data_IF_352278904256
#
_entry.id   IF_352278904256
#
_cell.length_a   1.000
_cell.length_b   1.000
_cell.length_c   1.000
_cell.angle_alpha   90.00
_cell.angle_beta   90.00
_cell.angle_gamma   90.00
#
_symmetry.space_group_name_H-M   'P 1'
#
loop_
_entity.id
_entity.type
_entity.pdbx_description
1 polymer ?
#
# COMPACT_ATOMS: atom_id res chain seq x y z
N UNK A 1 -10.37 -24.39 51.70
CA UNK A 1 -10.92 -23.60 50.70
C UNK A 1 -9.67 -23.00 49.83
N UNK A 2 -9.41 -22.99 48.81
CA UNK A 2 -8.47 -22.80 47.66
C UNK A 2 -9.25 -22.33 46.68
N UNK A 3 -9.52 -21.06 46.59
CA UNK A 3 -9.71 -19.72 45.84
C UNK A 3 -8.92 -20.35 44.39
N UNK A 4 -9.45 -20.60 43.61
CA UNK A 4 -9.16 -20.76 42.15
C UNK A 4 -9.72 -19.74 41.42
N UNK A 5 -8.67 -18.97 41.30
CA UNK A 5 -9.06 -17.71 40.60
C UNK A 5 -9.02 -18.11 38.85
N UNK A 6 -10.18 -18.05 38.26
CA UNK A 6 -11.12 -17.83 37.39
C UNK A 6 -9.70 -17.38 36.42
N UNK A 7 -8.89 -17.72 35.95
CA UNK A 7 -8.07 -17.15 34.81
C UNK A 7 -8.87 -16.96 33.02
N UNK A 8 -10.09 -16.03 33.45
CA UNK A 8 -10.67 -16.42 31.58
C UNK A 8 -9.52 -15.72 31.33
N UNK A 9 -9.41 -17.11 29.75
CA UNK A 9 -7.70 -16.84 28.99
C UNK A 9 -8.18 -15.39 27.95
N UNK A 10 -7.57 -14.03 28.58
CA UNK A 10 -7.90 -12.99 27.23
C UNK A 10 -7.69 -13.42 26.08
N UNK A 11 -8.71 -13.13 25.40
CA UNK A 11 -9.18 -13.43 24.18
C UNK A 11 -7.78 -12.58 23.14
N UNK A 12 -6.72 -12.75 22.86
CA UNK A 12 -5.82 -12.42 21.84
C UNK A 12 -6.36 -11.40 20.79
N UNK A 13 -6.74 -9.92 20.85
CA UNK A 13 -6.78 -9.50 19.55
C UNK A 13 -6.30 -9.45 18.50
N UNK A 14 -7.08 -10.03 17.08
CA UNK A 14 -6.12 -9.76 16.21
C UNK A 14 -5.25 -8.91 15.79
N UNK A 15 -4.28 -9.03 15.45
CA UNK A 15 -3.15 -8.84 14.74
C UNK A 15 -3.13 -7.98 13.11
N UNK A 16 -3.16 -6.85 12.64
CA UNK A 16 -3.14 -6.05 11.33
C UNK A 16 -2.27 -5.41 11.49
N UNK A 17 -0.88 -6.20 10.17
CA UNK A 17 -0.35 -5.29 9.33
C UNK A 17 -0.49 -4.76 8.12
N UNK A 18 -0.20 -2.91 8.57
CA UNK A 18 -0.61 -1.80 6.96
C UNK A 18 0.90 -1.74 6.61
N UNK A 19 1.12 -2.66 5.32
CA UNK A 19 2.71 -2.43 4.70
C UNK A 19 2.42 -1.87 3.32
N UNK A 20 3.51 -0.71 3.20
CA UNK A 20 3.09 -0.11 1.97
C UNK A 20 4.16 0.73 1.69
N UNK A 21 4.86 1.06 0.64
CA UNK A 21 5.29 2.35 -0.01
C UNK A 21 4.06 3.64 -0.24
N UNK A 22 4.73 4.04 -0.02
CA UNK A 22 4.10 5.71 -0.65
C UNK A 22 4.42 6.85 -0.84
N UNK A 23 4.95 7.39 -2.18
CA UNK A 23 5.87 8.28 -2.47
C UNK A 23 4.86 9.84 -2.53
N UNK A 24 3.68 9.86 -2.52
CA UNK A 24 2.80 11.00 -2.73
C UNK A 24 1.93 11.14 -1.73
N UNK A 25 1.78 9.97 -0.36
CA UNK A 25 0.98 9.96 0.51
C UNK A 25 0.04 8.92 0.25
N UNK A 26 -0.34 8.45 -1.02
CA UNK A 26 -1.72 8.23 -1.84
C UNK A 26 -1.90 6.38 -0.91
N UNK A 27 -0.94 5.86 -1.08
CA UNK A 27 -1.13 4.60 -0.81
C UNK A 27 -0.83 4.61 0.92
N UNK A 28 -0.56 5.51 1.57
CA UNK A 28 -1.07 5.66 2.83
C UNK A 28 -2.15 5.81 3.04
N UNK A 29 -2.77 6.94 2.72
CA UNK A 29 -4.20 7.26 3.01
C UNK A 29 -5.39 6.12 3.16
N UNK A 30 -5.20 5.23 2.07
CA UNK A 30 -6.04 4.39 1.53
C UNK A 30 -5.73 3.20 2.23
N UNK A 31 -4.93 2.48 2.80
CA UNK A 31 -4.45 1.71 4.09
C UNK A 31 -4.60 2.36 5.24
N UNK A 32 -4.82 3.71 5.45
CA UNK A 32 -5.24 4.49 6.86
C UNK A 32 -6.84 4.32 7.39
N UNK A 33 -7.61 4.72 5.72
CA UNK A 33 -8.83 4.54 6.11
C UNK A 33 -9.14 3.27 6.55
N UNK A 34 -8.56 2.36 5.83
CA UNK A 34 -8.62 0.53 5.94
C UNK A 34 -8.48 0.40 7.79
N UNK A 35 -7.21 0.78 8.27
CA UNK A 35 -6.85 0.46 9.73
C UNK A 35 -7.69 1.42 10.55
N UNK A 36 -8.12 2.38 10.40
CA UNK A 36 -9.52 3.13 11.40
C UNK A 36 -10.44 2.18 11.26
N UNK A 37 -11.08 1.05 10.10
CA UNK A 37 -11.89 -0.05 9.89
C UNK A 37 -11.40 -1.15 11.32
N UNK A 38 -10.14 -1.10 11.22
CA UNK A 38 -9.85 -2.56 11.67
C UNK A 38 -9.89 -2.25 13.77
N UNK A 39 -9.19 -0.76 13.42
CA UNK A 39 -9.17 -0.52 14.89
C UNK A 39 -10.71 -0.36 15.91
N UNK A 40 -11.61 -0.41 14.71
CA UNK A 40 -12.86 0.04 15.01
C UNK A 40 -13.60 -0.83 15.47
N UNK A 41 -13.26 -1.83 15.24
CA UNK A 41 -13.86 -3.41 15.35
C UNK A 41 -12.89 -4.03 16.59
N UNK A 42 -11.70 -3.42 17.09
CA UNK A 42 -11.22 -4.02 18.13
C UNK A 42 -9.56 -4.17 17.91
N UNK A 43 -9.43 -4.64 16.64
CA UNK A 43 -8.04 -4.97 16.16
C UNK A 43 -7.06 -4.48 16.66
N UNK A 44 -5.78 -4.51 17.08
CA UNK A 44 -4.39 -4.02 17.15
C UNK A 44 -3.85 -4.12 15.70
N UNK A 45 -3.53 -2.41 15.53
CA UNK A 45 -3.00 -1.94 13.72
C UNK A 45 -1.86 -1.80 14.05
N UNK A 46 -0.55 -2.30 13.37
CA UNK A 46 0.33 -1.94 13.09
C UNK A 46 1.06 -1.39 11.90
N UNK A 47 1.29 -0.17 11.28
CA UNK A 47 2.03 0.25 10.42
C UNK A 47 3.33 0.60 9.96
N UNK A 48 3.60 -0.13 8.98
CA UNK A 48 4.85 -0.17 8.66
C UNK A 48 5.14 0.08 6.77
N UNK A 49 5.72 1.48 7.17
CA UNK A 49 5.93 2.00 5.82
C UNK A 49 7.03 1.67 5.21
N UNK A 50 7.90 1.30 3.74
CA UNK A 50 8.89 0.96 3.64
C UNK A 50 9.58 2.14 3.44
N UNK A 51 10.70 2.09 3.61
CA UNK A 51 11.65 3.91 3.16
C UNK A 51 12.33 3.15 1.98
N UNK A 52 12.54 3.62 0.86
CA UNK A 52 13.29 3.85 0.02
C UNK A 52 14.74 4.07 -0.03
N UNK A 53 15.94 3.89 0.13
CA UNK A 53 17.38 3.78 0.09
C UNK A 53 18.49 3.89 -0.66
N UNK A 54 17.84 2.79 -1.68
CA UNK A 54 18.88 2.81 -2.85
C UNK A 54 19.74 4.30 -3.27
N UNK A 55 20.78 4.37 -3.14
CA UNK A 55 21.32 5.59 -3.15
C UNK A 55 21.27 6.04 -5.09
N UNK A 56 21.40 5.82 -6.20
CA UNK A 56 21.09 5.55 -7.41
C UNK A 56 19.38 6.59 -7.28
N UNK A 57 18.73 6.05 -6.68
CA UNK A 57 17.39 6.81 -6.78
C UNK A 57 17.11 7.09 -5.80
N UNK A 58 17.38 7.46 -4.56
CA UNK A 58 17.11 7.91 -3.38
C UNK A 58 16.41 9.41 -3.10
N UNK A 59 18.08 10.16 -3.57
CA UNK A 59 17.65 11.08 -3.73
C UNK A 59 16.58 11.53 -4.72
N UNK A 60 16.00 11.24 -5.50
CA UNK A 60 14.75 11.62 -6.35
C UNK A 60 13.23 11.33 -5.76
N UNK A 61 13.49 10.24 -4.94
CA UNK A 61 12.16 9.70 -4.59
C UNK A 61 12.04 9.98 -3.14
N UNK A 62 13.37 10.64 -2.65
CA UNK A 62 13.19 10.46 -0.77
C UNK A 62 12.57 12.06 -0.59
N UNK A 63 12.14 13.22 -1.51
CA UNK A 63 11.34 14.22 -1.23
C UNK A 63 10.35 14.46 -2.48
N UNK A 64 9.32 14.59 -2.08
CA UNK A 64 8.12 15.50 -2.65
C UNK A 64 8.08 16.85 -2.33
N UNK A 65 7.71 17.77 -3.35
CA UNK A 65 7.87 17.19 -4.57
C UNK A 65 9.29 17.21 -5.35
N UNK A 66 8.69 16.72 -6.47
CA UNK A 66 10.26 16.03 -7.22
C UNK A 66 10.66 17.23 -7.76
N UNK A 67 12.00 17.48 -7.96
CA UNK A 67 12.89 18.53 -8.13
C UNK A 67 12.68 18.40 -10.00
N UNK A 68 12.98 17.49 -10.32
CA UNK A 68 13.09 17.53 -11.85
C UNK A 68 11.90 16.54 -12.45
N UNK A 69 10.72 16.42 -12.88
CA UNK A 69 9.37 15.13 -13.06
C UNK A 69 10.01 14.33 -14.41
N UNK A 70 10.10 14.91 -15.45
CA UNK A 70 10.82 13.56 -16.48
C UNK A 70 11.85 13.07 -16.43
N UNK A 71 13.44 13.85 -16.24
CA UNK A 71 14.49 13.36 -16.27
C UNK A 71 14.49 12.37 -15.27
N UNK A 72 13.98 12.78 -14.12
CA UNK A 72 13.41 11.32 -12.61
C UNK A 72 13.18 10.58 -12.96
N UNK A 73 12.09 10.70 -13.74
CA UNK A 73 10.96 9.62 -14.50
C UNK A 73 11.19 8.61 -15.21
N UNK A 74 11.53 9.27 -16.32
CA UNK A 74 12.45 8.67 -17.37
C UNK A 74 13.79 7.98 -17.05
N UNK A 75 14.60 8.44 -15.76
CA UNK A 75 15.67 7.90 -15.70
C UNK A 75 15.31 6.90 -14.92
N UNK A 76 14.41 6.36 -14.42
CA UNK A 76 13.83 4.79 -13.37
C UNK A 76 13.31 3.96 -14.48
N UNK A 77 12.63 4.44 -15.81
CA UNK A 77 11.79 3.49 -16.76
C UNK A 77 12.74 2.17 -16.88
N UNK A 78 14.09 2.33 -17.65
CA UNK A 78 14.96 0.90 -17.33
C UNK A 78 14.80 -0.47 -16.30
N UNK A 79 15.65 0.75 -15.64
CA UNK A 79 15.66 -0.38 -13.81
C UNK A 79 13.83 -0.94 -13.77
N UNK A 80 13.15 -0.23 -13.83
CA UNK A 80 11.46 -0.33 -13.27
C UNK A 80 10.99 -1.48 -14.62
N UNK A 81 11.44 -1.45 -15.88
CA UNK A 81 11.26 -2.47 -17.41
C UNK A 81 11.82 -3.23 -16.60
N UNK A 82 12.86 -3.47 -16.71
CA UNK A 82 13.55 -4.69 -16.17
C UNK A 82 13.43 -5.20 -14.78
N UNK A 83 12.46 -4.82 -14.11
CA UNK A 83 12.08 -5.27 -12.83
C UNK A 83 13.06 -5.14 -11.82
N UNK A 84 14.25 -4.79 -11.84
CA UNK A 84 15.07 -4.02 -10.73
C UNK A 84 14.85 -3.90 -9.34
N UNK A 85 15.35 -4.40 -8.63
CA UNK A 85 15.46 -4.39 -6.91
C UNK A 85 16.75 -2.91 -7.04
N UNK A 86 16.16 -2.65 -5.61
CA UNK A 86 16.71 -1.28 -5.36
C UNK A 86 16.66 -1.70 -3.78
N UNK A 87 17.66 -0.58 -2.50
CA UNK A 87 18.04 -0.75 -1.46
C UNK A 87 16.54 -0.12 -0.74
N UNK A 88 16.20 -0.75 -0.02
CA UNK A 88 15.13 -0.46 1.23
C UNK A 88 15.52 -0.28 2.28
N UNK A 89 14.68 0.47 3.44
CA UNK A 89 14.52 0.33 4.86
C UNK A 89 13.46 -0.55 5.24
N UNK A 90 13.67 -1.66 5.88
CA UNK A 90 12.10 -2.34 6.30
C UNK A 90 12.16 -1.71 8.08
N UNK A 91 10.92 -1.80 8.24
CA UNK A 91 10.48 -1.40 9.13
C UNK A 91 10.63 -2.77 10.38
N UNK A 92 11.00 -2.59 11.39
CA UNK A 92 11.72 -3.54 12.53
C UNK A 92 9.82 -3.98 12.80
N UNK A 93 8.36 -3.62 12.44
CA UNK A 93 7.13 -4.44 12.42
C UNK A 93 7.15 -5.64 12.08
N UNK A 94 8.18 -5.22 10.90
CA UNK A 94 8.22 -6.58 9.75
C UNK A 94 8.67 -7.63 10.59
N UNK A 95 9.66 -7.53 10.95
CA UNK A 95 10.51 -8.97 12.20
C UNK A 95 10.12 -9.13 13.19
N UNK A 96 9.32 -8.43 14.37
CA UNK A 96 8.90 -8.77 15.62
C UNK A 96 7.90 -9.32 15.68
N UNK A 97 6.61 -8.73 14.83
CA UNK A 97 4.98 -9.15 14.65
C UNK A 97 4.78 -10.36 13.98
N UNK A 98 3.79 -10.69 14.56
CA UNK A 98 2.63 -11.88 14.31
C UNK A 98 1.38 -11.67 13.80
N UNK A 99 1.50 -11.48 12.76
CA UNK A 99 -0.09 -10.60 12.12
C UNK A 99 -1.18 -11.96 11.55
N UNK A 100 -2.44 -11.66 11.82
CA UNK A 100 -3.46 -12.94 11.38
C UNK A 100 -3.66 -11.93 10.04
N UNK A 101 -3.67 -10.87 9.54
CA UNK A 101 -3.75 -10.28 8.33
C UNK A 101 -2.44 -9.28 7.92
N UNK A 102 -2.58 -9.16 6.76
CA UNK A 102 -1.51 -8.75 5.96
C UNK A 102 -1.87 -7.20 5.06
N UNK A 103 -2.27 -6.24 5.50
CA UNK A 103 -2.64 -5.35 3.89
C UNK A 103 -1.69 -4.59 3.38
N UNK A 104 -1.37 -5.34 1.88
CA UNK A 104 -0.27 -4.09 1.23
C UNK A 104 -0.72 -3.43 -0.02
N UNK A 105 -0.19 -2.07 0.82
CA UNK A 105 -0.03 -0.87 -0.21
C UNK A 105 0.41 -0.66 -1.61
N UNK A 106 0.13 -0.91 -2.70
CA UNK A 106 1.26 -0.58 -3.34
C UNK A 106 1.01 0.43 -4.55
N UNK A 107 1.59 1.30 -4.73
CA UNK A 107 1.51 2.76 -5.78
C UNK A 107 2.36 1.97 -7.12
N UNK A 108 1.44 2.18 -8.54
CA UNK A 108 1.70 1.36 -9.56
C UNK A 108 3.04 2.39 -10.52
N UNK A 109 4.24 2.14 -10.54
CA UNK A 109 4.93 2.58 -11.43
C UNK A 109 4.88 1.45 -12.65
N UNK A 110 4.99 2.38 -14.03
CA UNK A 110 4.79 2.06 -15.28
C UNK A 110 4.03 0.75 -15.38
N UNK A 111 2.60 0.79 -14.75
CA UNK A 111 1.80 -0.33 -14.96
C UNK A 111 2.11 -1.79 -13.83
N UNK A 112 3.58 -1.80 -12.98
CA UNK A 112 4.03 -2.58 -12.24
C UNK A 112 3.92 -2.16 -11.09
N UNK A 113 4.53 -3.26 -10.01
CA UNK A 113 4.79 -3.15 -8.68
C UNK A 113 6.42 -2.15 -8.52
N UNK A 114 6.25 -0.80 -7.87
CA UNK A 114 6.91 0.02 -7.30
C UNK A 114 8.13 -0.48 -7.56
N UNK A 115 9.48 -0.40 -7.24
CA UNK A 115 10.46 -0.43 -7.27
C UNK A 115 10.65 -0.92 -5.34
N UNK A 116 10.67 -0.04 -4.31
CA UNK A 116 10.51 -0.46 -3.63
C UNK A 116 9.66 -1.10 -2.84
N UNK A 117 8.59 -1.48 -3.08
CA UNK A 117 7.79 -2.92 -2.90
C UNK A 117 8.09 -4.14 -3.47
N UNK A 118 8.27 -3.67 -4.26
CA UNK A 118 9.18 -5.16 -5.41
C UNK A 118 10.75 -5.72 -4.31
N UNK A 119 11.45 -4.53 -3.78
CA UNK A 119 12.53 -4.80 -3.48
C UNK A 119 12.45 -5.61 -2.02
N UNK A 120 10.82 -5.58 -1.25
CA UNK A 120 10.72 -6.03 -0.08
C UNK A 120 9.87 -7.32 -0.16
N UNK A 121 9.14 -7.40 -1.48
CA UNK A 121 8.62 -8.68 -2.04
C UNK A 121 9.49 -9.76 -2.28
N UNK A 122 10.48 -9.52 -2.97
CA UNK A 122 12.11 -10.49 -3.48
C UNK A 122 12.57 -11.00 -2.02
N UNK A 123 12.37 -9.99 -0.80
CA UNK A 123 13.67 -10.45 0.45
C UNK A 123 12.99 -11.10 1.07
N UNK A 124 14.30 -11.32 2.15
CA UNK A 124 13.85 -13.02 2.88
C UNK A 124 13.20 -12.27 3.87
N UNK A 125 13.03 -10.75 4.35
CA UNK A 125 12.04 -10.33 5.52
C UNK A 125 10.45 -10.71 5.05
N UNK A 126 10.40 -10.58 3.56
CA UNK A 126 8.82 -10.79 3.34
C UNK A 126 8.40 -12.39 3.38
N UNK A 127 9.54 -13.32 2.94
CA UNK A 127 9.15 -14.67 3.49
C UNK A 127 8.75 -14.93 4.83
N UNK A 128 9.71 -14.31 5.84
CA UNK A 128 9.79 -14.56 7.28
C UNK A 128 7.67 -13.70 7.72
N UNK A 129 7.57 -12.58 7.26
CA UNK A 129 6.09 -12.47 7.38
C UNK A 129 5.12 -13.06 6.92
N UNK A 130 5.11 -13.44 5.26
CA UNK A 130 3.94 -13.66 4.31
C UNK A 130 3.92 -15.60 4.84
N UNK A 131 4.72 -16.56 5.39
CA UNK A 131 4.69 -17.63 5.45
C UNK A 131 3.72 -17.73 5.80
N UNK A 132 2.83 -18.79 5.48
CA UNK A 132 1.39 -19.03 6.03
C UNK A 132 0.53 -18.33 6.63
N UNK A 133 0.59 -16.64 6.84
CA UNK A 133 -0.23 -15.52 6.50
C UNK A 133 -1.08 -15.03 5.65
N UNK A 134 -1.82 -14.34 5.59
CA UNK A 134 -3.28 -14.25 4.80
C UNK A 134 -2.98 -12.87 4.13
N UNK A 135 -2.84 -12.56 3.47
CA UNK A 135 -3.08 -10.69 3.07
C UNK A 135 -3.94 -10.23 1.81
N UNK A 136 -4.09 -9.15 2.13
CA UNK A 136 -5.08 -8.32 1.13
C UNK A 136 -4.29 -6.78 0.37
N UNK A 137 -4.52 -6.71 -0.67
CA UNK A 137 -3.10 -6.06 -1.54
C UNK A 137 -4.77 -4.55 -2.00
N UNK A 138 -4.07 -3.00 -2.04
CA UNK A 138 -4.23 -1.98 -1.64
C UNK A 138 -3.76 -1.62 -2.62
N UNK A 139 -3.95 -1.30 -3.95
CA UNK A 139 -3.37 -1.09 -5.47
C UNK A 139 -3.68 0.72 -5.48
N UNK A 140 -2.99 1.45 -5.79
CA UNK A 140 -3.44 2.84 -5.96
C UNK A 140 -2.50 3.31 -7.49
N UNK A 141 -3.29 3.56 -8.49
CA UNK A 141 -2.54 3.77 -9.86
C UNK A 141 -3.53 5.04 -10.82
N UNK A 142 -2.89 5.61 -11.69
CA UNK A 142 -3.63 6.25 -12.61
C UNK A 142 -4.31 5.30 -13.58
N UNK A 143 -4.23 4.41 -13.69
CA UNK A 143 -5.22 3.91 -14.98
C UNK A 143 -4.58 2.33 -14.89
N UNK A 144 -3.79 1.51 -14.75
CA UNK A 144 -3.12 0.57 -15.11
C UNK A 144 -2.87 -0.48 -14.29
N UNK A 145 -3.36 -0.70 -13.30
CA UNK A 145 -3.72 -1.71 -11.85
C UNK A 145 -3.40 -3.16 -11.83
N UNK A 146 -4.40 -3.76 -13.16
CA UNK A 146 -3.75 -5.31 -12.99
C UNK A 146 -2.45 -5.53 -13.27
N UNK A 147 -1.73 -4.93 -13.70
CA UNK A 147 -0.21 -5.48 -13.55
C UNK A 147 0.53 -5.39 -12.20
N UNK A 148 -0.10 -4.18 -11.33
CA UNK A 148 0.33 -4.27 -9.95
C UNK A 148 -0.12 -5.19 -9.51
N UNK A 149 -1.75 -5.48 -8.99
CA UNK A 149 -1.82 -6.65 -8.53
C UNK A 149 -1.69 -7.56 -8.52
N UNK A 150 -1.71 -8.21 -9.92
CA UNK A 150 -1.08 -9.64 -10.13
C UNK A 150 0.38 -9.81 -9.86
N UNK A 151 1.09 -8.48 -9.75
CA UNK A 151 2.52 -8.71 -9.39
C UNK A 151 2.63 -8.74 -8.14
N UNK A 152 1.98 -7.64 -7.60
CA UNK A 152 2.19 -7.84 -5.74
C UNK A 152 1.74 -9.44 -5.83
N UNK A 153 0.24 -10.17 -5.80
CA UNK A 153 -0.27 -11.42 -5.72
C UNK A 153 1.13 -12.19 -5.98
N UNK A 154 1.43 -12.44 -7.31
CA UNK A 154 2.38 -13.51 -7.57
C UNK A 154 3.81 -13.48 -6.84
N UNK A 155 4.38 -12.47 -6.36
CA UNK A 155 5.57 -12.03 -5.58
C UNK A 155 5.21 -12.50 -3.95
N UNK A 156 3.99 -12.06 -3.05
CA UNK A 156 3.65 -12.52 -2.10
C UNK A 156 3.09 -14.06 -2.00
N UNK A 157 2.20 -14.72 -2.94
CA UNK A 157 2.12 -15.51 -2.81
C UNK A 157 3.54 -16.87 -3.21
N UNK A 158 4.62 -16.40 -3.93
CA UNK A 158 6.24 -17.10 -3.95
C UNK A 158 6.85 -16.98 -2.64
N UNK A 159 6.35 -16.33 -1.64
CA UNK A 159 6.58 -16.34 -0.51
C UNK A 159 6.01 -17.29 0.64
N UNK A 160 4.94 -17.46 0.15
CA UNK A 160 4.26 -18.49 0.85
C UNK A 160 2.43 -17.89 1.62
N UNK A 161 2.63 -16.46 1.32
CA UNK A 161 1.59 -15.74 1.41
C UNK A 161 -0.07 -16.49 0.87
N UNK A 162 -1.12 -16.29 1.67
CA UNK A 162 -2.50 -16.65 1.17
C UNK A 162 -2.86 -16.00 0.54
N UNK A 163 -3.21 -15.21 -0.15
CA UNK A 163 -4.35 -14.35 -1.29
C UNK A 163 -5.70 -14.42 -0.50
N UNK A 164 -6.38 -13.18 -0.01
CA UNK A 164 -7.39 -13.28 0.33
C UNK A 164 -8.47 -12.37 -1.30
N UNK A 165 -8.18 -10.89 -1.55
CA UNK A 165 -8.73 -10.34 -2.10
C UNK A 165 -8.01 -8.86 -2.73
N UNK A 166 -8.21 -8.69 -3.34
CA UNK A 166 -7.63 -7.29 -3.94
C UNK A 166 -8.28 -5.60 -4.48
N UNK A 167 -8.24 -4.70 -4.07
CA UNK A 167 -8.97 -3.31 -4.02
C UNK A 167 -8.05 -2.64 -5.37
N UNK A 168 -8.48 -1.39 -6.12
CA UNK A 168 -7.48 -0.51 -6.53
C UNK A 168 -8.41 0.62 -6.89
N UNK A 169 -7.36 1.59 -6.93
CA UNK A 169 -8.17 3.18 -6.89
C UNK A 169 -7.17 4.10 -8.34
N UNK A 170 -8.02 3.91 -9.21
CA UNK A 170 -7.84 4.74 -10.07
C UNK A 170 -8.09 6.21 -10.23
N UNK A 171 -7.42 7.14 -11.17
CA UNK A 171 -7.95 7.95 -11.40
C UNK A 171 -8.63 8.27 -12.77
N UNK A 172 -9.61 9.23 -12.06
CA UNK A 172 -10.88 9.49 -12.92
C UNK A 172 -10.86 9.94 -14.02
N UNK A 173 -9.89 10.78 -14.44
CA UNK A 173 -9.55 11.32 -15.94
C UNK A 173 -9.15 10.59 -16.95
N UNK A 174 -8.98 11.46 -17.96
CA UNK A 174 -8.32 10.80 -19.55
C UNK A 174 -6.85 10.18 -19.29
N UNK A 175 -6.30 9.98 -20.28
CA UNK A 175 -4.38 9.33 -20.44
C UNK A 175 -3.91 11.15 -20.30
N UNK A 176 -4.34 11.87 -21.03
CA UNK A 176 -3.57 13.19 -21.38
C UNK A 176 -3.82 14.00 -20.26
N UNK A 177 -5.20 14.22 -19.42
CA UNK A 177 -5.43 14.97 -18.26
C UNK A 177 -4.48 13.52 -16.77
N UNK A 178 -4.59 12.51 -17.13
CA UNK A 178 -3.66 11.99 -16.21
C UNK A 178 -2.35 12.31 -16.59
N UNK A 179 -1.36 12.61 -17.54
CA UNK A 179 -0.14 12.75 -17.59
C UNK A 179 0.03 14.66 -17.24
N UNK A 180 -0.86 15.24 -17.41
CA UNK A 180 -0.89 16.73 -17.15
C UNK A 180 -0.79 17.06 -15.55
N UNK A 181 -1.95 16.29 -14.90
CA UNK A 181 -1.86 16.10 -13.34
C UNK A 181 -0.64 15.41 -13.14
N UNK A 182 -0.14 14.12 -13.45
CA UNK A 182 0.28 13.46 -12.90
C UNK A 182 1.56 14.70 -12.62
N UNK A 183 2.25 15.30 -13.65
CA UNK A 183 3.39 16.09 -14.10
C UNK A 183 3.39 17.48 -12.98
N UNK A 184 2.21 18.25 -13.24
CA UNK A 184 1.78 19.00 -12.29
C UNK A 184 2.04 18.90 -10.63
N UNK A 185 1.16 17.74 -10.42
CA UNK A 185 1.09 17.43 -8.90
C UNK A 185 2.81 17.15 -8.37
N UNK A 186 3.54 15.81 -9.03
CA UNK A 186 4.60 15.74 -8.63
C UNK A 186 5.93 16.93 -9.05
N UNK A 187 6.10 17.55 -9.62
CA UNK A 187 6.37 18.91 -9.53
C UNK A 187 6.28 20.29 -8.68
N UNK A 188 4.86 20.18 -8.19
CA UNK A 188 4.55 21.40 -7.63
C UNK A 188 4.41 20.90 -6.25
N UNK A 189 3.63 19.54 -6.02
CA UNK A 189 3.51 19.16 -4.47
C UNK A 189 1.80 19.50 -4.32
N UNK A 190 1.39 20.30 -5.30
CA UNK A 190 0.08 20.93 -4.73
C UNK A 190 -0.78 20.56 -5.99
N UNK A 191 -2.45 19.86 -5.89
CA UNK A 191 -3.45 19.85 -6.84
C UNK A 191 -3.66 21.23 -7.39
N UNK A 192 -3.55 21.11 -8.78
CA UNK A 192 -4.16 22.36 -9.78
C UNK A 192 -5.67 21.65 -10.49
N UNK A 193 -6.48 22.63 -10.55
CA UNK A 193 -7.45 22.20 -11.10
C UNK A 193 -7.53 22.42 -12.85
N UNK A 194 -6.50 23.52 -12.82
CA UNK A 194 -6.38 23.91 -14.17
C UNK A 194 -4.30 23.59 -14.45
N UNK A 195 -3.55 22.56 -15.74
CA UNK A 195 -2.57 22.98 -16.25
C UNK A 195 -2.70 23.05 -17.42
N UNK A 196 -1.68 24.19 -18.30
CA UNK A 196 -1.84 24.51 -19.03
C UNK A 196 -2.82 24.58 -19.99
N UNK A 197 -3.83 25.72 -19.59
CA UNK A 197 -4.98 26.28 -20.02
C UNK A 197 -6.60 24.98 -19.73
N UNK A 198 -5.61 23.30 -19.64
CA UNK A 198 -6.28 22.15 -19.60
C UNK A 198 -6.99 21.84 -17.93
N UNK A 199 -7.85 21.59 -18.41
CA UNK A 199 -9.10 21.58 -16.84
C UNK A 199 -8.89 20.05 -16.09
N UNK A 200 -8.10 19.76 -14.65
CA UNK A 200 -7.88 18.49 -14.59
C UNK A 200 -8.75 18.14 -13.31
N UNK A 201 -9.26 16.72 -13.52
CA UNK A 201 -10.13 15.89 -12.40
C UNK A 201 -9.08 15.93 -10.98
N UNK A 202 -9.48 15.90 -9.57
CA UNK A 202 -8.53 16.11 -8.49
C UNK A 202 -7.38 15.02 -8.80
N UNK A 203 -6.25 14.92 -8.07
CA UNK A 203 -5.18 14.60 -8.65
C UNK A 203 -5.20 13.09 -7.53
N UNK A 204 -5.59 13.69 -6.33
CA UNK A 204 -5.33 12.78 -5.23
C UNK A 204 -6.69 11.56 -5.22
N UNK A 205 -6.41 10.61 -4.06
CA UNK A 205 -7.74 9.72 -3.59
C UNK A 205 -9.02 10.58 -3.12
N UNK A 206 -9.56 10.47 -3.59
CA UNK A 206 -11.16 11.24 -3.22
C UNK A 206 -12.34 10.76 -2.10
N UNK A 207 -12.32 11.02 -1.31
CA UNK A 207 -13.56 10.80 -0.57
C UNK A 207 -14.61 9.55 -0.65
N UNK A 208 -14.71 9.21 -1.91
CA UNK A 208 -16.02 7.84 -2.56
C UNK A 208 -14.94 6.89 -2.65
N UNK A 209 -13.57 6.89 -2.75
CA UNK A 209 -11.98 6.24 -2.41
C UNK A 209 -12.08 5.50 -1.26
N UNK A 210 -11.55 7.04 0.14
CA UNK A 210 -11.53 6.38 0.82
C UNK A 210 -12.35 5.55 1.04
N UNK A 211 -13.73 6.12 1.09
CA UNK A 211 -15.20 5.21 1.88
C UNK A 211 -15.00 3.85 1.00
N UNK A 212 -14.78 3.37 0.11
CA UNK A 212 -14.37 2.45 -1.17
C UNK A 212 -13.41 1.69 0.01
N UNK A 213 -12.31 2.16 0.26
CA UNK A 213 -10.89 1.41 0.96
C UNK A 213 -11.35 0.99 2.01
N UNK A 214 -12.74 1.44 3.50
CA UNK A 214 -13.08 1.31 4.69
C UNK A 214 -13.84 0.12 4.58
N UNK A 215 -15.30 0.05 3.18
CA UNK A 215 -15.96 -0.95 2.85
C UNK A 215 -15.21 -1.99 2.35
N UNK A 216 -14.37 -2.20 1.87
CA UNK A 216 -13.24 -3.33 1.32
C UNK A 216 -12.84 -3.64 2.59
N UNK A 217 -11.73 -3.00 3.79
CA UNK A 217 -11.40 -3.58 5.05
C UNK A 217 -12.64 -4.25 5.87
N UNK A 218 -13.62 -3.72 5.71
CA UNK A 218 -14.87 -4.32 6.56
C UNK A 218 -14.42 -5.59 5.84
N UNK A 219 -15.12 -5.82 4.57
CA UNK A 219 -15.41 -7.43 3.81
C UNK A 219 -14.04 -7.87 4.70
N UNK A 220 -12.64 -7.69 4.23
CA UNK A 220 -11.69 -8.72 4.47
C UNK A 220 -11.87 -9.03 5.91
N UNK A 221 -12.16 -7.79 7.18
CA UNK A 221 -12.30 -8.74 8.28
C UNK A 221 -13.23 -9.84 8.59
N UNK A 222 -14.42 -9.62 8.19
CA UNK A 222 -15.79 -10.39 8.24
C UNK A 222 -15.04 -11.87 7.50
N UNK A 223 -14.36 -11.56 6.19
CA UNK A 223 -13.70 -13.19 5.76
C UNK A 223 -12.43 -13.59 6.67
N UNK A 224 -12.29 -12.64 7.39
CA UNK A 224 -11.10 -13.23 8.11
C UNK A 224 -11.39 -13.49 9.65
N UNK A 225 -11.99 -12.84 10.24
CA UNK A 225 -12.48 -13.02 11.64
C UNK A 225 -14.21 -13.40 11.71
N UNK A 226 -14.59 -13.42 11.19
CA UNK A 226 -16.54 -13.77 10.83
C UNK A 226 -16.93 -12.05 10.84
N UNK A 227 -18.22 -12.06 11.01
CA UNK A 227 -19.31 -11.17 11.02
C UNK A 227 -19.09 -10.56 12.54
N UNK A 228 -18.98 -9.85 12.92
CA UNK A 228 -19.10 -9.18 14.23
C UNK A 228 -20.64 -8.56 14.21
N UNK A 229 -21.68 -9.27 15.24
CA UNK A 229 -22.92 -8.45 15.61
C UNK A 229 -22.82 -6.94 15.54
N UNK A 230 -22.88 -6.03 15.05
CA UNK A 230 -23.56 -4.73 15.55
C UNK A 230 -24.08 -4.57 16.93
N UNK A 231 -23.31 -3.97 17.87
CA UNK A 231 -23.37 -3.50 19.02
C UNK A 231 -24.49 -2.52 19.19
#
# INVERSE_FOLDING_TARGET
MTDVADENPQVRRPQVLLLYYSYTGQSQKVLEAAGEVFRERGYDVTTAPIEFTDPRYAERFSRFPMRSVWPDFLGMLPAQTLQRTGDIRTPDAVRSGDYDLICIGSPTWWSTVSMPLRSFLKSHEARNLLEGKRFAVFVVCRRKWRGNLAGVRKLAEKKGGRYLDGIHFTYPGSELSSMLSLTSYLGSGQYKDRYLGIKLPPTNISTDQIEESRRFAARIADKVFGKQDPQ
#
